data_IF_719779957260
#
_entry.id   IF_719779957260
#
_cell.length_a   1.000
_cell.length_b   1.000
_cell.length_c   1.000
_cell.angle_alpha   90.00
_cell.angle_beta   90.00
_cell.angle_gamma   90.00
#
_symmetry.space_group_name_H-M   'P 1'
#
loop_
_entity.id
_entity.type
_entity.pdbx_description
1 polymer ?
#
# COMPACT_ATOMS: atom_id res chain seq x y z
N UNK A 1 -21.60 -1.51 17.94
CA UNK A 1 -22.03 -1.05 16.43
C UNK A 1 -20.82 -1.86 15.85
N UNK A 2 -21.33 -2.34 14.94
CA UNK A 2 -20.49 -3.80 14.41
C UNK A 2 -19.15 -2.98 13.38
N UNK A 3 -18.11 -3.15 13.56
CA UNK A 3 -17.01 -2.61 12.90
C UNK A 3 -17.10 -3.27 11.74
N UNK A 4 -17.99 -2.64 10.25
CA UNK A 4 -17.94 -3.59 9.21
C UNK A 4 -16.83 -4.12 8.35
N UNK A 5 -15.28 -3.13 8.44
CA UNK A 5 -14.48 -3.16 7.69
C UNK A 5 -13.22 -3.81 9.11
N UNK A 6 -13.53 -4.20 10.67
CA UNK A 6 -12.58 -4.39 11.18
C UNK A 6 -11.99 -5.63 10.34
N UNK A 7 -12.59 -6.86 9.95
CA UNK A 7 -12.13 -8.15 10.09
C UNK A 7 -11.20 -8.03 8.78
N UNK A 8 -11.78 -6.85 7.29
CA UNK A 8 -10.66 -6.86 6.32
C UNK A 8 -9.66 -6.01 7.07
N UNK A 9 -9.47 -5.23 7.83
CA UNK A 9 -8.20 -4.40 8.40
C UNK A 9 -7.12 -5.31 8.93
N UNK A 10 -8.30 -6.00 9.56
CA UNK A 10 -7.20 -6.93 10.40
C UNK A 10 -6.30 -8.49 9.51
N UNK A 11 -7.21 -8.71 8.63
CA UNK A 11 -7.08 -10.18 7.21
C UNK A 11 -5.98 -9.08 7.05
N UNK A 12 -6.14 -7.84 5.92
CA UNK A 12 -4.39 -7.16 4.98
C UNK A 12 -3.63 -6.77 6.11
N UNK A 13 -3.80 -6.58 7.32
CA UNK A 13 -2.38 -6.49 8.36
C UNK A 13 -1.48 -7.58 8.20
N UNK A 14 -2.21 -8.04 8.80
CA UNK A 14 -1.65 -10.19 9.06
C UNK A 14 -1.07 -10.41 7.98
N UNK A 15 -1.45 -10.53 6.38
CA UNK A 15 -1.05 -10.78 5.22
C UNK A 15 0.20 -9.88 4.82
N UNK A 16 -0.02 -8.46 5.42
CA UNK A 16 1.19 -7.62 4.70
C UNK A 16 2.35 -7.98 6.08
N UNK A 17 2.11 -8.57 6.96
CA UNK A 17 3.30 -8.96 8.14
C UNK A 17 3.98 -10.72 7.52
N UNK A 18 2.55 -11.05 7.01
CA UNK A 18 3.60 -12.35 6.82
C UNK A 18 4.58 -12.67 5.52
N UNK A 19 4.07 -11.85 4.43
CA UNK A 19 4.22 -11.80 2.78
C UNK A 19 5.81 -10.52 3.31
N UNK A 20 5.38 -9.92 4.53
CA UNK A 20 7.01 -9.11 4.74
C UNK A 20 8.34 -10.20 5.85
N UNK A 21 7.45 -11.03 6.04
CA UNK A 21 8.65 -11.64 6.71
C UNK A 21 9.29 -13.45 5.80
N UNK A 22 8.74 -13.44 4.53
CA UNK A 22 9.01 -13.80 3.15
C UNK A 22 10.03 -13.52 2.61
N UNK A 23 9.71 -12.15 2.33
CA UNK A 23 10.88 -11.13 1.43
C UNK A 23 11.30 -11.19 2.91
N UNK A 24 11.56 -11.02 3.91
CA UNK A 24 12.85 -10.71 4.23
C UNK A 24 14.14 -12.00 4.43
N UNK A 25 13.64 -12.91 4.65
CA UNK A 25 13.37 -14.21 4.12
C UNK A 25 14.93 -14.57 2.65
N UNK A 26 13.66 -13.95 1.68
CA UNK A 26 14.26 -13.79 0.26
C UNK A 26 15.76 -13.00 0.39
N UNK A 27 15.27 -11.47 1.26
CA UNK A 27 16.53 -10.51 0.92
C UNK A 27 17.74 -11.31 1.56
N UNK A 28 17.35 -12.39 3.12
CA UNK A 28 18.65 -12.58 3.31
C UNK A 28 19.58 -13.85 2.65
N UNK A 29 18.95 -14.14 1.46
CA UNK A 29 19.60 -15.34 0.49
C UNK A 29 20.25 -14.39 -0.47
N UNK A 30 19.76 -13.72 -1.35
CA UNK A 30 19.81 -12.64 -2.52
C UNK A 30 20.07 -11.42 -2.52
N UNK A 31 20.44 -10.82 -0.88
CA UNK A 31 20.92 -9.36 -0.96
C UNK A 31 20.35 -8.60 -1.94
N UNK A 32 19.21 -8.79 -2.56
CA UNK A 32 18.39 -7.77 -3.39
C UNK A 32 17.65 -6.73 -2.80
N UNK A 33 18.63 -5.10 -2.81
CA UNK A 33 17.73 -4.37 -2.59
C UNK A 33 16.64 -3.92 -2.62
N UNK A 34 15.79 -4.33 -4.12
CA UNK A 34 14.45 -4.09 -4.11
C UNK A 34 13.63 -5.24 -3.37
N UNK A 35 13.77 -6.37 -3.21
CA UNK A 35 13.56 -7.12 -2.11
C UNK A 35 13.32 -6.22 -0.50
N UNK A 36 14.55 -5.72 0.09
CA UNK A 36 14.30 -5.36 0.75
C UNK A 36 13.34 -4.02 1.00
N UNK A 37 13.24 -2.89 -0.14
CA UNK A 37 12.24 -2.10 0.27
C UNK A 37 10.72 -2.84 -0.04
N UNK A 38 10.53 -3.25 -0.66
CA UNK A 38 9.19 -4.71 -0.60
C UNK A 38 8.98 -4.94 0.91
N UNK A 39 9.75 -5.49 1.61
CA UNK A 39 9.80 -5.85 3.02
C UNK A 39 9.35 -4.65 3.70
N UNK A 40 9.65 -3.74 3.61
CA UNK A 40 9.92 -2.48 4.16
C UNK A 40 8.21 -1.54 4.11
N UNK A 41 8.11 -1.81 2.82
CA UNK A 41 6.76 -1.47 2.68
C UNK A 41 5.59 -2.84 2.84
N UNK A 42 5.74 -3.79 3.44
CA UNK A 42 4.65 -4.58 3.65
C UNK A 42 4.46 -4.39 5.66
N UNK A 43 5.72 -4.12 5.44
CA UNK A 43 5.71 -4.24 6.85
C UNK A 43 4.99 -2.80 7.55
N UNK A 44 5.61 -1.39 6.60
CA UNK A 44 5.10 -0.51 7.24
C UNK A 44 3.09 -0.09 7.32
N UNK A 45 2.72 -0.88 5.66
CA UNK A 45 1.67 -1.23 5.46
C UNK A 45 0.64 -1.66 6.41
N UNK A 46 1.29 -3.09 6.56
CA UNK A 46 0.87 -3.79 7.88
C UNK A 46 0.93 -2.99 9.38
N UNK A 47 1.66 -2.60 9.90
CA UNK A 47 1.73 -1.81 10.86
C UNK A 47 0.26 -0.87 10.55
N UNK A 48 0.00 0.57 9.54
CA UNK A 48 -0.95 1.08 9.44
C UNK A 48 -2.26 0.73 9.51
N UNK A 49 -2.39 -0.65 8.42
CA UNK A 49 -3.54 -1.29 8.63
C UNK A 49 -4.02 -2.03 10.08
N UNK A 50 -3.23 -2.32 11.13
CA UNK A 50 -3.17 -2.67 12.41
C UNK A 50 -3.36 -1.55 13.55
N UNK A 51 -2.91 -0.59 13.13
CA UNK A 51 -3.32 0.89 13.89
C UNK A 51 -4.16 1.63 13.97
N UNK A 52 -4.82 1.30 12.23
CA UNK A 52 -6.34 1.39 11.86
C UNK A 52 -7.28 0.62 12.90
N UNK A 53 -7.02 -0.37 12.88
CA UNK A 53 -7.92 -1.71 13.14
C UNK A 53 -7.96 -1.50 14.74
N UNK A 54 -6.90 -0.96 15.73
CA UNK A 54 -6.67 -0.52 17.20
C UNK A 54 -7.67 0.36 17.32
N UNK A 55 -7.48 1.53 16.25
CA UNK A 55 -7.93 2.66 16.88
C UNK A 55 -9.58 2.60 16.64
N UNK A 56 -10.49 1.78 16.15
CA UNK A 56 -11.64 1.64 15.78
C UNK A 56 -12.61 1.86 17.29
N UNK A 57 -14.00 2.11 16.92
CA UNK A 57 -14.77 1.81 17.62
C UNK A 57 -14.93 0.68 18.45
N UNK A 58 -14.53 -0.12 18.09
CA UNK A 58 -14.84 -2.10 18.85
C UNK A 58 -13.51 -1.74 19.95
N UNK A 59 -12.32 -1.30 19.65
CA UNK A 59 -11.48 -1.66 20.54
C UNK A 59 -10.97 -1.04 21.40
N UNK A 60 -10.35 0.71 20.78
CA UNK A 60 -9.80 1.92 21.69
C UNK A 60 -10.89 2.99 21.67
N UNK A 61 -11.63 3.26 20.69
CA UNK A 61 -12.79 4.35 20.27
C UNK A 61 -12.37 5.74 20.18
N UNK A 62 -10.87 5.79 19.97
CA UNK A 62 -9.97 7.13 19.18
C UNK A 62 -9.96 7.33 18.12
N UNK A 63 -10.83 6.37 16.96
CA UNK A 63 -10.21 6.95 15.54
C UNK A 63 -10.48 8.20 14.96
N UNK A 64 -11.59 9.15 15.59
CA UNK A 64 -12.10 10.11 15.58
C UNK A 64 -10.58 11.42 15.99
N UNK A 65 -9.80 10.90 16.72
CA UNK A 65 -8.78 11.93 17.20
C UNK A 65 -7.25 11.39 16.77
N UNK A 66 -7.56 10.20 15.56
CA UNK A 66 -6.29 10.11 15.58
C UNK A 66 -6.26 9.79 13.65
N UNK A 67 -7.52 9.81 13.46
CA UNK A 67 -7.82 9.82 11.51
C UNK A 67 -6.59 11.06 10.92
N UNK A 68 -6.60 11.83 11.30
CA UNK A 68 -4.99 12.65 10.88
C UNK A 68 -3.48 11.96 10.90
N UNK A 69 -3.31 11.28 12.08
CA UNK A 69 -1.87 10.08 11.91
C UNK A 69 -2.36 9.08 11.11
N UNK A 70 -3.52 8.51 11.08
CA UNK A 70 -3.48 7.07 10.25
C UNK A 70 -3.45 7.76 9.12
N UNK A 71 -3.96 8.69 8.59
CA UNK A 71 -3.40 8.89 7.06
C UNK A 71 -2.11 8.88 6.86
N UNK A 72 -1.64 9.87 7.59
CA UNK A 72 0.69 9.67 7.55
C UNK A 72 1.16 8.61 7.35
N UNK A 73 0.33 7.40 8.81
CA UNK A 73 0.79 6.55 8.59
C UNK A 73 0.45 5.48 7.13
N UNK A 74 -0.60 5.89 6.34
CA UNK A 74 -0.74 4.75 5.58
C UNK A 74 0.04 5.53 4.32
N UNK A 75 -0.11 6.98 4.04
CA UNK A 75 0.90 7.86 3.12
C UNK A 75 2.62 7.18 3.16
N UNK A 76 3.00 7.24 3.88
CA UNK A 76 4.34 6.67 3.87
C UNK A 76 4.96 5.57 3.52
N UNK A 77 4.58 4.06 3.69
CA UNK A 77 4.62 3.22 2.73
C UNK A 77 4.34 3.43 1.15
N UNK A 78 3.54 4.19 0.49
CA UNK A 78 3.36 4.76 -0.71
C UNK A 78 4.27 5.92 -1.61
N UNK A 79 4.98 6.57 -0.49
CA UNK A 79 5.75 7.68 -0.98
C UNK A 79 7.07 6.61 -1.24
N UNK A 80 7.35 5.87 -0.22
CA UNK A 80 8.81 5.00 0.19
C UNK A 80 8.29 4.34 -1.54
N UNK A 81 7.76 3.48 -1.68
CA UNK A 81 7.23 3.34 -3.01
C UNK A 81 7.19 3.58 -4.59
N UNK A 82 7.06 4.67 -4.42
CA UNK A 82 6.90 5.37 -5.22
C UNK A 82 8.41 6.44 -5.61
N UNK A 83 9.05 6.51 -4.47
CA UNK A 83 10.19 7.10 -4.92
C UNK A 83 11.44 5.83 -5.27
N UNK A 84 11.37 4.96 -4.82
CA UNK A 84 11.88 3.41 -5.12
C UNK A 84 11.54 2.73 -6.30
N UNK A 85 10.34 2.99 -6.59
CA UNK A 85 10.32 2.44 -8.16
C UNK A 85 10.94 3.23 -8.94
N UNK A 86 10.79 4.36 -9.07
CA UNK A 86 11.30 5.81 -9.81
C UNK A 86 12.69 5.50 -10.13
N UNK A 87 12.98 5.11 -8.65
CA UNK A 87 14.74 4.90 -8.87
C UNK A 87 15.08 3.97 -9.70
N UNK A 88 14.60 2.84 -9.54
CA UNK A 88 14.83 1.71 -10.57
C UNK A 88 14.09 1.68 -11.99
N UNK A 89 13.36 2.46 -12.52
CA UNK A 89 12.81 2.94 -13.74
C UNK A 89 14.14 3.41 -15.08
N UNK A 90 14.48 3.82 -14.61
CA UNK A 90 15.61 4.94 -15.91
C UNK A 90 15.10 5.94 -16.01
N UNK A 91 14.16 6.91 -15.07
CA UNK A 91 13.40 7.72 -15.18
C UNK A 91 14.53 8.83 -14.89
N UNK A 92 14.28 10.01 -15.36
CA UNK A 92 15.62 11.02 -15.66
C UNK A 92 15.11 11.18 -14.10
N UNK A 93 16.51 11.95 -13.56
CA UNK A 93 16.65 12.34 -11.66
C UNK A 93 15.58 13.87 -11.67
N UNK A 94 15.74 14.25 -12.63
CA UNK A 94 14.90 15.58 -12.93
C UNK A 94 13.62 15.32 -12.58
N UNK A 95 12.83 14.63 -12.92
CA UNK A 95 11.67 13.67 -12.82
C UNK A 95 11.16 13.35 -11.66
N UNK A 96 12.21 12.52 -10.92
CA UNK A 96 12.18 12.08 -9.53
C UNK A 96 12.49 13.02 -8.55
N UNK A 97 12.92 13.33 -8.84
CA UNK A 97 13.07 14.83 -7.90
C UNK A 97 11.50 15.87 -7.94
N UNK A 98 11.13 15.74 -9.01
CA UNK A 98 10.14 17.21 -8.79
C UNK A 98 9.08 15.98 -8.78
N UNK A 99 8.38 14.85 -8.61
CA UNK A 99 7.87 14.26 -7.95
C UNK A 99 8.09 13.74 -6.83
N UNK A 100 9.03 13.69 -5.89
CA UNK A 100 9.45 13.62 -4.47
C UNK A 100 9.16 14.92 -3.85
N UNK A 101 9.37 16.12 -4.30
CA UNK A 101 9.15 17.37 -3.76
C UNK A 101 7.75 17.49 -3.89
N UNK A 102 6.76 17.70 -5.31
CA UNK A 102 5.16 18.02 -5.20
C UNK A 102 4.99 17.25 -4.25
N UNK A 103 4.97 15.82 -3.88
CA UNK A 103 4.18 15.03 -3.01
C UNK A 103 4.62 15.10 -1.48
N UNK A 104 6.00 15.69 -1.21
CA UNK A 104 6.31 16.38 0.42
C UNK A 104 5.50 17.66 0.05
N UNK A 105 5.78 18.64 -0.55
CA UNK A 105 4.64 19.89 -0.24
C UNK A 105 2.89 19.46 -0.12
N UNK A 106 2.71 18.84 -1.26
CA UNK A 106 1.55 18.56 -0.95
C UNK A 106 0.56 17.90 0.44
N UNK A 107 1.78 16.88 0.93
CA UNK A 107 1.05 16.30 2.04
C UNK A 107 1.73 17.35 3.44
N UNK A 108 2.64 18.44 3.33
CA UNK A 108 2.20 19.60 3.77
C UNK A 108 1.41 20.47 3.92
N UNK A 109 0.74 20.83 2.92
CA UNK A 109 -0.10 21.43 2.31
C UNK A 109 -1.23 20.73 3.10
N UNK A 110 -1.86 19.75 3.02
CA UNK A 110 -2.58 18.80 3.63
C UNK A 110 -2.74 18.76 5.63
N UNK A 111 -1.09 18.60 5.80
CA UNK A 111 -1.26 18.78 7.45
C UNK A 111 -1.64 20.25 7.66
N UNK A 112 -1.98 21.27 7.32
CA UNK A 112 -2.11 22.42 7.72
C UNK A 112 -3.29 22.65 7.36
N UNK A 113 -3.61 22.25 5.60
CA UNK A 113 -5.09 22.71 5.85
C UNK A 113 -6.18 21.13 4.88
N UNK A 114 -6.53 20.54 6.18
CA UNK A 114 -7.16 19.04 6.07
C UNK A 114 -8.56 19.16 5.36
N UNK A 115 -9.43 20.31 5.49
CA UNK A 115 -10.65 20.70 4.32
C UNK A 115 -10.17 20.68 3.27
N UNK A 116 -9.25 20.82 2.76
CA UNK A 116 -9.14 20.74 0.70
C UNK A 116 -9.25 19.61 0.62
N UNK A 117 -9.48 18.64 1.00
CA UNK A 117 -9.03 16.86 0.81
C UNK A 117 -8.05 16.89 -0.42
N UNK A 118 -6.64 17.75 -0.09
CA UNK A 118 -5.55 17.53 -1.29
C UNK A 118 -4.58 16.04 -1.14
N UNK A 119 -4.50 16.20 0.78
CA UNK A 119 -3.87 14.39 0.41
C UNK A 119 -4.93 13.17 0.25
N UNK A 120 -5.99 13.51 0.37
CA UNK A 120 -6.70 12.54 -0.36
C UNK A 120 -6.86 12.34 -1.91
N UNK A 121 -6.52 13.42 -2.59
CA UNK A 121 -5.87 13.57 -4.19
C UNK A 121 -4.50 13.04 -4.38
N UNK A 122 -3.85 13.53 -3.54
CA UNK A 122 -2.04 13.05 -3.59
C UNK A 122 -2.00 11.58 -3.39
N UNK A 123 -2.70 10.94 -2.24
CA UNK A 123 -2.19 9.72 -2.22
C UNK A 123 -2.93 8.92 -3.18
N UNK A 124 -4.19 9.12 -3.77
CA UNK A 124 -4.27 9.01 -4.91
C UNK A 124 -3.90 8.64 -6.18
N UNK A 125 -3.23 9.73 -6.27
CA UNK A 125 -2.43 9.93 -7.86
C UNK A 125 -0.97 9.02 -7.26
N UNK A 126 -0.23 9.06 -5.94
CA UNK A 126 0.83 8.41 -5.90
C UNK A 126 0.27 6.46 -6.17
N UNK A 127 -1.19 6.09 -5.33
CA UNK A 127 -1.09 5.09 -5.81
C UNK A 127 -1.45 4.39 -6.87
N UNK A 128 -2.31 5.58 -7.88
CA UNK A 128 -2.52 5.40 -9.44
C UNK A 128 -0.96 5.14 -10.22
N UNK A 129 -0.21 5.90 -9.69
CA UNK A 129 1.49 6.18 -10.31
C UNK A 129 2.00 4.76 -10.07
N UNK A 130 2.15 4.20 -8.61
CA UNK A 130 2.62 3.00 -8.09
C UNK A 130 1.96 1.60 -9.49
N UNK A 131 0.44 2.00 -9.52
CA UNK A 131 0.13 0.81 -10.06
C UNK A 131 0.25 0.81 -11.37
N UNK A 132 0.66 2.01 -11.94
CA UNK A 132 0.83 2.46 -13.67
C UNK A 132 2.24 1.79 -13.23
N UNK A 133 3.30 2.14 -12.64
CA UNK A 133 4.73 1.67 -13.01
C UNK A 133 4.69 0.32 -12.71
N UNK A 134 4.15 -0.89 -11.65
CA UNK A 134 4.17 -1.88 -11.55
C UNK A 134 3.60 -2.82 -12.75
N UNK A 135 2.43 -2.31 -13.55
CA UNK A 135 2.15 -2.61 -14.93
C UNK A 135 2.48 -2.19 -15.43
N UNK A 136 3.59 -1.46 -15.94
CA UNK A 136 4.99 -1.35 -17.07
C UNK A 136 5.61 -2.28 -16.79
N UNK A 137 6.06 -2.76 -15.84
CA UNK A 137 6.98 -3.52 -14.88
C UNK A 137 6.66 -5.16 -15.63
N UNK A 138 6.07 -5.59 -15.07
CA UNK A 138 4.91 -6.63 -16.27
C UNK A 138 5.22 -6.52 -17.33
N UNK A 139 4.85 -5.49 -18.06
CA UNK A 139 5.14 -5.27 -19.17
C UNK A 139 6.04 -5.68 -20.09
N UNK A 140 7.28 -5.37 -19.52
CA UNK A 140 8.49 -5.17 -19.95
C UNK A 140 9.05 -7.03 -19.90
N UNK A 141 9.36 -7.06 -18.18
CA UNK A 141 10.05 -8.14 -17.80
C UNK A 141 9.25 -9.04 -17.45
N UNK A 142 7.98 -9.81 -17.58
CA UNK A 142 6.68 -10.41 -17.79
C UNK A 142 6.72 -11.24 -16.40
N UNK A 143 7.14 -9.98 -15.46
CA UNK A 143 6.99 -10.29 -14.05
C UNK A 143 5.52 -10.07 -13.44
N UNK A 144 4.88 -11.76 -13.13
CA UNK A 144 4.30 -11.72 -12.70
C UNK A 144 3.65 -11.39 -11.45
N UNK A 145 4.39 -10.65 -10.14
CA UNK A 145 4.54 -10.54 -9.18
C UNK A 145 4.32 -8.99 -9.06
N UNK A 146 5.23 -8.09 -10.06
CA UNK A 146 4.34 -6.81 -10.27
C UNK A 146 2.90 -6.72 -11.27
N UNK A 147 2.47 -7.28 -11.57
CA UNK A 147 0.97 -7.63 -11.44
C UNK A 147 0.14 -8.08 -10.84
N UNK A 148 0.21 -8.84 -10.10
CA UNK A 148 -0.92 -9.19 -8.60
C UNK A 148 -0.52 -8.55 -7.73
N UNK A 149 0.52 -7.52 -7.16
CA UNK A 149 0.86 -6.41 -6.95
C UNK A 149 0.27 -4.99 -7.38
N UNK A 150 0.11 -5.10 -8.36
CA UNK A 150 -0.86 -3.72 -9.08
C UNK A 150 -2.22 -4.35 -8.80
N UNK A 151 -2.74 -5.22 -9.17
CA UNK A 151 -4.28 -5.79 -8.97
C UNK A 151 -4.62 -4.99 -7.60
N UNK A 152 -3.83 -5.69 -6.60
CA UNK A 152 -4.14 -5.40 -4.90
C UNK A 152 -3.90 -4.16 -4.48
N UNK A 153 -3.22 -3.47 -4.88
CA UNK A 153 -3.12 -1.54 -5.26
C UNK A 153 -4.42 -1.33 -5.89
N UNK A 154 -4.75 -2.03 -6.79
CA UNK A 154 -6.09 -1.41 -7.29
C UNK A 154 -7.27 -1.66 -6.69
N UNK A 155 -7.52 -2.66 -6.09
CA UNK A 155 -8.72 -3.49 -4.74
C UNK A 155 -8.94 -2.49 -3.88
N UNK A 156 -7.39 -2.05 -3.06
CA UNK A 156 -7.32 -1.30 -1.99
C UNK A 156 -7.95 0.18 -2.48
N UNK A 157 -7.69 0.68 -3.77
CA UNK A 157 -8.21 2.24 -4.11
C UNK A 157 -9.63 1.53 -4.48
N UNK A 158 -10.15 1.27 -4.97
CA UNK A 158 -11.21 0.95 -5.09
C UNK A 158 -12.41 0.81 -3.94
N UNK A 159 -11.88 -0.49 -2.75
CA UNK A 159 -12.37 -0.01 -1.69
C UNK A 159 -11.78 1.33 -0.78
N UNK A 160 -11.66 1.65 -0.71
CA UNK A 160 -10.56 3.10 -0.42
C UNK A 160 -12.07 4.20 -0.44
N UNK A 161 -12.06 4.34 -2.32
CA UNK A 161 -13.49 4.86 -2.93
C UNK A 161 -14.77 4.66 -2.50
N UNK A 162 -15.39 3.07 -2.19
CA UNK A 162 -16.33 3.02 -1.73
C UNK A 162 -16.63 2.77 -0.61
N UNK A 163 -15.82 3.55 0.32
CA UNK A 163 -16.12 3.65 1.79
C UNK A 163 -17.07 4.60 2.26
N UNK A 164 -17.45 5.26 1.68
CA UNK A 164 -18.20 6.59 1.75
C UNK A 164 -20.15 5.52 1.10
N UNK A 165 -19.89 4.17 0.20
CA UNK A 165 -21.05 3.50 0.19
C UNK A 165 -21.53 2.71 1.13
N UNK A 166 -20.41 1.88 1.25
CA UNK A 166 -20.57 0.24 2.24
C UNK A 166 -19.11 0.54 2.87
N UNK A 167 -19.13 0.14 4.47
CA UNK A 167 -17.77 0.16 4.93
C UNK A 167 -17.28 -1.52 5.18
N UNK A 168 -18.37 -2.28 5.13
CA UNK A 168 -18.22 -3.97 4.76
C UNK A 168 -17.92 -3.90 2.92
N UNK A 169 -18.56 -2.87 1.84
CA UNK A 169 -17.47 -3.50 0.74
C UNK A 169 -15.84 -3.11 1.20
N UNK A 170 -15.66 -2.13 1.30
CA UNK A 170 -14.06 -1.04 1.51
C UNK A 170 -13.46 -3.08 2.21
N UNK A 171 -14.22 -3.44 3.31
CA UNK A 171 -13.66 -4.75 4.34
C UNK A 171 -13.45 -5.55 3.03
N UNK A 172 -14.12 -6.55 2.00
CA UNK A 172 -14.31 -7.23 1.23
C UNK A 172 -12.86 -6.82 0.15
N UNK A 173 -13.07 -5.63 0.19
CA UNK A 173 -11.55 -5.18 -1.43
C UNK A 173 -10.47 -5.54 -0.51
N UNK A 174 -9.86 -5.25 0.84
CA UNK A 174 -9.15 -4.91 1.25
C UNK A 174 -8.56 -6.81 2.12
N UNK A 175 -9.39 -7.57 1.91
CA UNK A 175 -9.44 -9.23 1.54
C UNK A 175 -9.11 -9.80 0.83
N UNK A 176 -10.16 -9.76 -0.31
CA UNK A 176 -9.27 -9.70 -1.65
C UNK A 176 -7.80 -9.20 -2.24
N UNK A 177 -7.68 -7.74 -1.65
CA UNK A 177 -6.16 -7.35 -1.93
C UNK A 177 -4.89 -8.01 -1.33
N UNK A 178 -5.45 -8.93 0.39
CA UNK A 178 -4.17 -9.49 0.71
C UNK A 178 -4.53 -10.72 0.39
N UNK A 179 -5.18 -11.24 0.02
CA UNK A 179 -5.72 -12.68 -0.73
C UNK A 179 -4.09 -12.64 -2.06
N UNK A 180 -4.86 -11.79 -3.20
CA UNK A 180 -4.02 -11.70 -4.04
C UNK A 180 -2.58 -11.49 -4.02
N UNK A 181 -1.86 -10.74 -3.00
CA UNK A 181 -0.86 -10.63 -2.30
C UNK A 181 -0.06 -11.40 -1.97
N UNK A 182 -0.64 -12.39 -0.73
CA UNK A 182 -0.44 -13.93 -0.12
C UNK A 182 -0.06 -14.80 -1.22
N UNK A 183 -1.00 -14.74 -2.19
CA UNK A 183 -0.72 -15.63 -4.02
C UNK A 183 0.77 -15.39 -4.17
N UNK A 184 0.69 -13.85 -4.22
CA UNK A 184 1.90 -13.38 -5.36
C UNK A 184 2.69 -13.38 -4.62
N UNK A 185 3.00 -13.30 -3.51
CA UNK A 185 4.47 -13.75 -2.73
C UNK A 185 4.85 -14.64 -1.93
N UNK A 186 3.87 -15.87 -1.73
CA UNK A 186 4.15 -17.66 -1.53
C UNK A 186 4.87 -18.12 -1.94
N UNK A 187 5.08 -17.72 -3.22
CA UNK A 187 5.77 -18.81 -4.08
C UNK A 187 5.24 -19.84 -4.73
N UNK A 188 3.58 -19.50 -5.25
CA UNK A 188 2.76 -20.66 -5.50
C UNK A 188 2.96 -20.65 -7.21
N UNK A 189 3.00 -19.01 -7.20
CA UNK A 189 3.56 -18.61 -9.44
C UNK A 189 4.59 -18.92 -9.51
N UNK A 190 5.72 -19.40 -9.08
CA UNK A 190 6.87 -19.74 -9.25
C UNK A 190 6.58 -21.21 -9.63
N UNK A 191 5.84 -21.90 -8.92
CA UNK A 191 5.69 -23.17 -8.57
C UNK A 191 4.90 -23.85 -10.34
N UNK A 192 4.06 -23.06 -10.62
CA UNK A 192 3.03 -23.07 -12.10
C UNK A 192 3.49 -22.69 -13.17
N UNK A 193 5.01 -21.88 -13.07
CA UNK A 193 5.37 -21.58 -14.58
C UNK A 193 7.08 -22.87 -14.97
N UNK A 194 7.25 -23.47 -14.28
CA UNK A 194 8.21 -24.89 -14.30
C UNK A 194 7.59 -25.64 -14.86
#
# INVERSE_FOLDING_TARGET
>A
MVCENCLGLIFISIACFIISIILLRKYQEQENQFTLYMVLFFFLAGLGWLFWFLSTDLILNIYENVKGVLFLIGLVPQLILLIFVLTFYEISLSIRIGITVITILLTIIHLFFPFLRISTIVSTVIIISNIVLFVINWRKNKDLKSLFFSIGLTLILLGESLIFISRLIQGIFLILAAIVWLIAYSGLIEKLEE
#
